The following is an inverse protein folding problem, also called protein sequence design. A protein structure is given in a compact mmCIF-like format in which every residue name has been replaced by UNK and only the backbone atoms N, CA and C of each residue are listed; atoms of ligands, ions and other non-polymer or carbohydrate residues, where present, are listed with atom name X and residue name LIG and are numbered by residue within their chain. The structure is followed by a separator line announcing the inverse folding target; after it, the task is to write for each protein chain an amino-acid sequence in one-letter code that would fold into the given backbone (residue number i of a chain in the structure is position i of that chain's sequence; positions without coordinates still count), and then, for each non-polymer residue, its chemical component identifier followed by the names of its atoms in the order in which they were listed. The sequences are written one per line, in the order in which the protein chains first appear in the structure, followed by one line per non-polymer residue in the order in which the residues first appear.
data_IF_424935681416
#
_entry.id   IF_424935681416
#
_cell.length_a   1.000
_cell.length_b   1.000
_cell.length_c   1.000
_cell.angle_alpha   90.00
_cell.angle_beta   90.00
_cell.angle_gamma   90.00
#
_symmetry.space_group_name_H-M   'P 1'
#
loop_
_entity.id
_entity.type
_entity.pdbx_description
1 polymer ?
#
# COMPACT_ATOMS: atom_id res chain seq x y z
N UNK A 1 25.26 3.79 2.27
CA UNK A 1 25.45 2.44 1.58
C UNK A 1 24.69 1.66 1.98
N UNK A 2 23.38 1.17 2.12
CA UNK A 2 22.69 0.78 1.04
C UNK A 2 22.84 -0.21 0.69
N UNK A 3 22.19 -1.04 0.18
CA UNK A 3 20.46 -1.77 0.15
C UNK A 3 20.14 -2.97 -0.01
N UNK A 4 19.36 -3.62 1.24
CA UNK A 4 18.19 -4.18 0.06
C UNK A 4 17.01 -5.11 0.66
N UNK A 5 16.03 -5.21 0.36
CA UNK A 5 15.00 -5.60 2.15
C UNK A 5 13.97 -6.28 0.64
N UNK A 6 12.42 -7.04 1.51
CA UNK A 6 11.38 -7.18 1.37
C UNK A 6 10.37 -6.85 2.34
N UNK A 7 9.27 -6.21 2.35
CA UNK A 7 8.86 -5.46 3.67
C UNK A 7 7.68 -6.07 4.41
N UNK A 8 8.55 -5.58 5.24
CA UNK A 8 7.30 -5.84 7.02
C UNK A 8 6.38 -4.85 6.77
N UNK A 9 6.03 -3.83 6.42
CA UNK A 9 5.30 -2.62 6.93
C UNK A 9 4.05 -2.69 6.31
N UNK A 10 3.37 -3.34 5.72
CA UNK A 10 1.81 -3.77 5.42
C UNK A 10 1.76 -4.64 6.88
N UNK A 11 2.10 -5.17 7.19
CA UNK A 11 1.99 -6.14 8.46
C UNK A 11 2.60 -5.33 9.72
N UNK A 12 3.48 -4.86 10.07
CA UNK A 12 3.47 -3.74 11.05
C UNK A 12 2.56 -2.87 11.15
N UNK A 13 2.12 -2.43 9.98
CA UNK A 13 0.90 -1.30 10.40
C UNK A 13 -0.35 -2.43 10.70
N UNK A 14 -0.91 -3.51 10.11
CA UNK A 14 -1.71 -4.91 10.16
C UNK A 14 -1.83 -5.04 11.77
N UNK A 15 -0.56 -5.13 12.22
CA UNK A 15 -0.56 -5.97 13.57
C UNK A 15 -0.19 -4.67 14.31
N UNK A 16 0.01 -3.44 14.58
CA UNK A 16 -0.08 -2.12 15.15
C UNK A 16 -1.68 -2.01 15.63
N UNK A 17 -2.28 -2.28 14.57
CA UNK A 17 -3.51 -1.54 13.85
C UNK A 17 -4.39 -2.84 14.99
N UNK A 18 -3.97 -3.76 14.94
CA UNK A 18 -4.86 -5.30 15.52
C UNK A 18 -4.34 -5.06 17.35
N UNK A 19 -3.51 -4.34 17.58
CA UNK A 19 -3.48 -3.56 18.98
C UNK A 19 -4.06 -2.79 19.39
N UNK A 20 -4.35 -1.64 18.34
CA UNK A 20 -5.36 -0.15 18.65
C UNK A 20 -6.49 -0.45 18.61
N UNK A 21 -7.50 -1.10 18.59
CA UNK A 21 -9.25 -1.20 18.53
C UNK A 21 -9.31 -1.47 19.52
N UNK A 22 -8.99 -1.12 20.49
CA UNK A 22 -9.45 -1.51 22.32
C UNK A 22 -8.75 -0.73 23.14
N UNK A 23 -8.60 0.79 23.26
CA UNK A 23 -8.41 1.37 24.01
C UNK A 23 -6.99 1.40 24.87
N UNK A 24 -6.51 2.58 24.97
CA UNK A 24 -5.31 2.72 25.46
C UNK A 24 -4.94 1.47 26.56
N UNK A 25 -3.34 0.99 26.81
CA UNK A 25 -2.36 1.21 28.38
C UNK A 25 -0.91 1.16 27.71
N UNK A 26 -0.70 2.22 28.65
CA UNK A 26 0.56 2.49 28.61
C UNK A 26 1.49 1.26 29.39
N UNK A 27 1.55 -0.12 28.93
CA UNK A 27 2.76 -0.96 29.59
C UNK A 27 2.33 -2.11 29.04
N UNK A 28 3.22 -2.17 27.84
CA UNK A 28 3.39 -3.51 27.30
C UNK A 28 3.28 -4.90 27.08
N UNK A 29 1.63 -5.31 27.57
CA UNK A 29 1.02 -6.00 27.06
C UNK A 29 -0.65 -6.00 26.24
N UNK A 30 -0.55 -6.79 24.86
CA UNK A 30 -1.34 -6.40 23.98
C UNK A 30 -2.43 -6.98 24.37
N UNK A 31 -3.51 -6.32 24.48
CA UNK A 31 -5.16 -6.91 24.89
C UNK A 31 -6.15 -7.31 24.40
N UNK A 32 -6.05 -8.24 23.13
CA UNK A 32 -7.27 -9.08 22.84
C UNK A 32 -6.79 -10.39 23.01
N UNK A 33 -5.72 -11.36 23.35
CA UNK A 33 -5.55 -12.51 23.31
C UNK A 33 -4.99 -13.32 22.16
N UNK A 34 -4.88 -12.41 20.88
CA UNK A 34 -4.64 -12.73 19.69
C UNK A 34 -3.22 -13.31 19.49
N UNK A 35 -3.02 -14.70 18.74
CA UNK A 35 -1.50 -15.10 18.91
C UNK A 35 -1.46 -14.49 17.51
N UNK A 36 -0.31 -14.04 17.01
CA UNK A 36 0.35 -13.92 15.82
C UNK A 36 1.89 -14.69 15.28
N UNK A 37 1.13 -15.36 14.32
CA UNK A 37 2.54 -15.71 13.88
C UNK A 37 2.59 -15.55 12.18
N UNK A 38 3.70 -15.31 12.11
CA UNK A 38 4.21 -14.40 11.02
C UNK A 38 5.20 -15.22 9.98
N UNK A 39 5.22 -15.10 8.88
CA UNK A 39 6.40 -16.32 8.04
C UNK A 39 7.19 -15.24 6.95
N UNK A 40 8.33 -15.22 7.38
CA UNK A 40 9.89 -14.36 6.92
C UNK A 40 10.82 -14.93 5.86
N UNK A 41 11.73 -14.29 5.41
CA UNK A 41 12.19 -14.93 4.31
C UNK A 41 13.94 -14.79 4.78
N UNK A 42 14.47 -14.27 6.27
CA UNK A 42 15.70 -13.47 6.82
C UNK A 42 15.42 -13.04 7.90
N UNK A 43 16.59 -13.40 8.76
CA UNK A 43 16.64 -12.96 10.36
C UNK A 43 16.64 -11.34 10.41
N UNK A 44 16.76 -10.65 9.24
CA UNK A 44 16.40 -9.21 9.89
C UNK A 44 15.42 -9.03 9.47
N UNK A 45 14.77 -9.72 8.54
CA UNK A 45 12.96 -9.61 8.91
C UNK A 45 12.25 -10.25 10.14
N UNK A 46 13.00 -10.94 10.60
CA UNK A 46 12.22 -12.03 12.10
C UNK A 46 12.28 -10.81 13.38
N UNK A 47 13.97 -10.23 13.57
CA UNK A 47 13.86 -9.23 14.64
C UNK A 47 12.61 -8.30 14.30
N UNK A 48 12.92 -7.67 13.49
CA UNK A 48 11.63 -6.26 12.85
C UNK A 48 10.43 -7.30 12.72
N UNK A 49 9.52 -8.13 12.97
CA UNK A 49 8.57 -9.20 12.89
C UNK A 49 7.96 -9.30 14.27
N UNK A 50 9.24 -9.60 14.94
CA UNK A 50 8.89 -8.96 17.08
C UNK A 50 8.48 -7.78 17.59
N UNK A 51 9.75 -6.79 16.61
CA UNK A 51 9.44 -5.55 17.29
C UNK A 51 7.88 -5.33 16.88
N UNK A 52 7.25 -5.39 15.84
CA UNK A 52 5.80 -5.23 15.27
C UNK A 52 4.94 -5.53 15.99
N UNK A 53 5.08 -6.57 16.91
CA UNK A 53 3.95 -7.51 17.39
C UNK A 53 4.02 -9.05 17.11
N UNK A 54 4.75 -9.77 16.19
CA UNK A 54 4.70 -10.84 16.20
C UNK A 54 5.10 -11.82 17.44
N UNK A 55 3.93 -12.65 17.92
CA UNK A 55 4.41 -13.85 19.06
C UNK A 55 5.31 -14.68 19.01
N UNK A 56 4.95 -15.19 17.65
CA UNK A 56 5.49 -16.36 16.64
C UNK A 56 6.03 -15.69 15.26
N UNK A 57 7.67 -16.35 15.06
CA UNK A 57 8.01 -15.82 14.06
C UNK A 57 8.51 -16.92 12.78
N UNK A 58 8.43 -17.53 11.72
CA UNK A 58 9.07 -18.66 11.21
C UNK A 58 9.38 -18.16 10.04
N UNK A 59 10.96 -18.76 10.03
CA UNK A 59 12.03 -18.53 8.79
C UNK A 59 11.35 -19.07 7.83
N UNK A 60 10.67 -18.77 6.62
CA UNK A 60 9.63 -20.23 6.06
C UNK A 60 10.88 -20.49 4.94
N UNK A 61 12.45 -20.18 4.84
CA UNK A 61 13.60 -20.61 3.93
C UNK A 61 14.22 -21.96 4.78
N UNK A 62 13.89 -21.95 6.14
CA UNK A 62 14.57 -22.69 6.67
C UNK A 62 13.79 -24.14 7.67
N UNK A 63 12.44 -23.52 7.81
CA UNK A 63 11.13 -24.63 8.31
C UNK A 63 10.28 -24.15 7.52
N UNK A 64 9.68 -25.77 7.65
CA UNK A 64 7.88 -25.82 7.05
C UNK A 64 7.37 -24.99 8.12
N UNK A 65 6.85 -23.99 6.92
CA UNK A 65 5.20 -23.21 7.98
C UNK A 65 4.18 -23.65 8.07
N UNK A 66 3.92 -24.67 7.57
CA UNK A 66 2.70 -25.79 7.96
C UNK A 66 2.95 -26.42 9.52
N UNK A 67 3.91 -27.27 9.30
CA UNK A 67 4.51 -28.20 10.64
C UNK A 67 4.59 -26.94 11.77
N UNK A 68 5.08 -25.86 12.10
CA UNK A 68 5.27 -24.84 12.53
C UNK A 68 4.17 -24.72 13.41
N UNK A 69 3.05 -24.02 11.69
CA UNK A 69 2.00 -23.14 12.41
C UNK A 69 0.74 -24.69 13.23
N UNK A 70 1.28 -26.01 13.01
CA UNK A 70 1.04 -26.73 13.67
C UNK A 70 1.13 -27.27 15.19
N UNK A 71 2.63 -27.31 14.87
CA UNK A 71 3.23 -26.76 16.40
C UNK A 71 3.03 -25.85 17.41
N UNK A 72 2.65 -24.57 17.00
CA UNK A 72 2.59 -23.26 17.67
C UNK A 72 1.01 -23.25 18.14
N UNK A 73 0.55 -23.79 17.36
CA UNK A 73 -1.44 -24.10 17.60
C UNK A 73 -1.61 -25.34 18.39
N UNK A 74 -0.32 -26.24 18.58
CA UNK A 74 -0.83 -27.86 19.36
C UNK A 74 -1.65 -28.49 18.40
N UNK A 75 -2.08 -28.20 17.16
CA UNK A 75 -2.70 -29.27 16.08
C UNK A 75 -4.04 -28.46 15.79
N UNK A 76 -4.26 -27.77 16.49
CA UNK A 76 -5.41 -26.63 16.54
C UNK A 76 -6.11 -26.06 14.88
N UNK A 77 -4.67 -25.58 14.29
CA UNK A 77 -4.62 -24.63 13.34
C UNK A 77 -5.07 -23.20 13.43
N UNK A 78 -4.72 -22.22 12.75
CA UNK A 78 -5.33 -20.69 12.97
C UNK A 78 -6.82 -20.49 12.31
N UNK A 79 -7.89 -19.31 13.15
CA UNK A 79 -8.70 -18.89 13.31
C UNK A 79 -9.02 -18.46 11.69
N UNK A 80 -7.55 -17.44 11.30
CA UNK A 80 -7.49 -16.90 9.91
C UNK A 80 -6.30 -16.90 9.42
N UNK A 81 -6.46 -16.97 7.76
CA UNK A 81 -4.93 -16.77 7.07
C UNK A 81 -4.76 -15.24 6.27
N UNK A 82 -4.45 -14.40 6.36
CA UNK A 82 -4.46 -13.49 5.27
C UNK A 82 -2.93 -13.72 4.79
N UNK A 83 -3.42 -13.40 2.88
CA UNK A 83 -2.36 -13.78 2.48
C UNK A 83 -2.03 -12.81 1.41
N UNK A 84 -0.91 -12.43 1.02
CA UNK A 84 -0.58 -11.41 0.58
C UNK A 84 0.59 -11.95 -0.65
N UNK A 85 0.50 -13.20 -0.38
CA UNK A 85 2.16 -13.98 -1.67
C UNK A 85 1.37 -14.37 -2.73
N UNK A 86 -0.01 -15.76 -2.25
CA UNK A 86 -1.15 -16.43 -3.29
C UNK A 86 -0.14 -17.94 -3.56
N UNK A 87 0.74 -17.93 -5.22
CA UNK A 87 1.04 -19.64 -5.44
C UNK A 87 1.77 -20.26 -4.46
N UNK A 88 2.82 -19.86 -3.85
CA UNK A 88 3.67 -20.25 -3.41
C UNK A 88 3.18 -20.91 -1.37
N UNK A 89 1.80 -20.00 -1.29
CA UNK A 89 1.57 -19.99 0.24
C UNK A 89 0.04 -20.73 0.34
N UNK A 90 -0.59 -20.44 -0.83
CA UNK A 90 -2.21 -20.51 -0.53
C UNK A 90 -2.35 -22.24 -0.37
N UNK A 91 -2.20 -23.13 -0.64
CA UNK A 91 -2.21 -24.76 -0.52
C UNK A 91 -2.27 -24.96 1.09
N UNK A 92 -1.03 -24.32 1.51
CA UNK A 92 -0.58 -24.47 3.13
C UNK A 92 -1.18 -23.61 4.07
N UNK A 93 -1.56 -22.36 3.38
CA UNK A 93 -2.51 -21.43 4.23
C UNK A 93 -3.83 -22.16 4.66
N UNK A 94 -4.31 -23.09 3.59
CA UNK A 94 -5.36 -24.04 3.69
C UNK A 94 -5.11 -25.12 4.64
N UNK A 95 -4.34 -25.44 4.63
CA UNK A 95 -4.02 -26.83 5.65
C UNK A 95 -3.71 -26.12 6.69
N UNK A 96 -3.02 -24.78 7.04
CA UNK A 96 -3.22 -24.19 8.81
C UNK A 96 -4.06 -24.04 9.37
N UNK A 97 -5.27 -23.54 8.46
CA UNK A 97 -6.63 -23.15 8.97
C UNK A 97 -7.20 -24.22 9.99
N UNK A 98 -7.83 -23.78 10.61
CA UNK A 98 -8.44 -24.61 11.63
C UNK A 98 -10.21 -24.80 11.19
N UNK A 99 -10.90 -25.69 11.92
CA UNK A 99 -11.99 -25.66 10.92
C UNK A 99 -13.40 -24.54 11.41
N UNK A 100 -13.25 -24.31 10.12
CA UNK A 100 -14.27 -22.90 10.40
C UNK A 100 -13.69 -21.78 10.02
N UNK A 101 -12.55 -21.85 9.78
CA UNK A 101 -11.10 -20.98 9.86
C UNK A 101 -11.81 -19.74 8.23
N UNK A 102 -10.56 -18.82 8.14
CA UNK A 102 -11.05 -17.94 6.79
C UNK A 102 -9.68 -17.76 6.30
N UNK A 103 -9.66 -18.25 5.08
CA UNK A 103 -9.04 -17.92 3.98
C UNK A 103 -9.04 -16.30 3.72
N UNK A 104 -8.26 -15.28 3.80
CA UNK A 104 -8.55 -13.84 3.59
C UNK A 104 -7.08 -14.02 2.22
N UNK A 105 -7.30 -13.97 0.82
CA UNK A 105 -6.55 -13.62 0.27
C UNK A 105 -6.81 -12.18 -0.34
N UNK A 106 -5.30 -11.47 -0.22
CA UNK A 106 -5.41 -10.07 -0.74
C UNK A 106 -4.34 -9.51 -1.59
N UNK A 107 -3.40 -10.36 -1.78
CA UNK A 107 -2.28 -10.37 -2.89
C UNK A 107 -2.22 -11.48 -3.55
N UNK A 108 -1.45 -11.30 -4.25
CA UNK A 108 -0.71 -12.45 -5.74
C UNK A 108 1.18 -12.65 -5.22
N UNK A 109 1.98 -11.63 -5.24
CA UNK A 109 3.33 -11.55 -5.08
C UNK A 109 3.88 -12.71 -5.68
N UNK A 110 3.92 -14.05 -5.37
CA UNK A 110 4.08 -15.24 -6.12
C UNK A 110 3.52 -15.83 -6.96
N UNK A 111 2.65 -14.80 -7.64
CA UNK A 111 1.36 -15.48 -8.93
C UNK A 111 -0.06 -15.90 -8.53
N UNK A 112 -0.43 -16.24 -9.67
CA UNK A 112 -1.70 -17.15 -9.07
C UNK A 112 -2.22 -17.97 -8.27
N UNK A 113 -2.66 -18.85 -7.87
CA UNK A 113 -2.22 -19.99 -7.02
C UNK A 113 -3.21 -20.62 -8.22
N UNK A 114 -2.99 -22.38 -7.61
CA UNK A 114 -3.91 -23.41 -9.11
C UNK A 114 -5.69 -22.83 -8.49
N UNK A 115 -6.37 -23.57 -9.74
CA UNK A 115 -7.82 -23.93 -9.49
C UNK A 115 -8.01 -24.42 -8.02
N UNK A 116 -8.86 -23.77 -7.22
CA UNK A 116 -9.31 -25.10 -6.19
C UNK A 116 -10.52 -25.22 -6.34
N UNK A 117 -10.64 -26.71 -6.36
CA UNK A 117 -11.77 -27.38 -6.16
C UNK A 117 -12.41 -26.93 -4.89
N UNK A 118 -14.07 -26.51 -5.16
CA UNK A 118 -14.98 -26.35 -4.26
C UNK A 118 -14.69 -27.62 -2.54
N UNK A 119 -14.91 -28.41 -3.12
CA UNK A 119 -14.55 -29.66 -1.81
C UNK A 119 -13.26 -29.60 -1.25
N UNK A 120 -12.34 -28.64 -1.53
CA UNK A 120 -10.91 -28.75 -0.52
C UNK A 120 -11.80 -27.76 0.70
N UNK A 121 -12.71 -27.07 0.55
CA UNK A 121 -13.30 -25.94 1.30
C UNK A 121 -14.04 -27.18 2.89
N UNK A 122 -14.72 -27.87 1.93
CA UNK A 122 -15.49 -28.50 2.94
C UNK A 122 -15.16 -29.56 3.89
N UNK A 123 -14.05 -29.79 4.20
CA UNK A 123 -13.00 -30.81 5.20
C UNK A 123 -13.01 -30.24 6.01
N UNK A 124 -12.96 -28.82 5.85
CA UNK A 124 -13.21 -28.30 7.41
C UNK A 124 -14.01 -27.13 7.35
N UNK A 125 -14.96 -26.87 6.40
CA UNK A 125 -15.95 -26.21 6.22
C UNK A 125 -15.28 -24.33 6.34
N UNK A 126 -14.34 -24.95 5.96
CA UNK A 126 -13.32 -22.98 5.47
C UNK A 126 -14.58 -22.15 4.50
N UNK A 127 -14.34 -20.76 4.96
CA UNK A 127 -14.60 -19.57 5.12
C UNK A 127 -13.43 -19.53 3.50
N UNK A 128 -13.29 -19.30 2.10
CA UNK A 128 -12.33 -18.38 1.33
C UNK A 128 -13.31 -17.18 0.77
N UNK A 129 -12.40 -16.03 0.86
CA UNK A 129 -12.56 -14.39 0.59
C UNK A 129 -11.49 -14.36 -0.56
N UNK A 130 -11.33 -13.34 -1.99
CA UNK A 130 -10.91 -13.18 -2.22
C UNK A 130 -10.89 -11.60 -2.15
N UNK A 131 -10.27 -10.20 -1.24
CA UNK A 131 -10.25 -8.91 -0.94
C UNK A 131 -9.56 -7.72 -1.97
N UNK A 132 -10.26 -6.70 -2.21
CA UNK A 132 -9.46 -5.78 -2.55
C UNK A 132 -10.08 -4.61 -1.94
N UNK A 133 -9.23 -3.21 -1.55
CA UNK A 133 -9.67 -2.51 -0.53
C UNK A 133 -10.24 -1.17 -1.10
N UNK A 134 -10.45 -1.20 -2.71
CA UNK A 134 -11.42 -0.49 -3.46
C UNK A 134 -12.35 -0.88 -3.41
N UNK A 135 -12.93 -2.14 -2.95
CA UNK A 135 -14.32 -2.38 -2.52
C UNK A 135 -14.97 -1.97 -1.53
N UNK A 136 -14.02 -1.95 -0.20
CA UNK A 136 -13.85 -1.33 0.78
C UNK A 136 -14.12 0.26 1.05
N UNK A 137 -13.47 1.03 -0.10
CA UNK A 137 -13.84 2.40 -0.16
C UNK A 137 -14.35 3.14 -1.16
N UNK A 138 -14.95 2.57 -1.79
CA UNK A 138 -16.09 2.69 -2.84
C UNK A 138 -17.15 3.95 -2.82
N UNK A 139 -17.48 4.01 -1.55
CA UNK A 139 -18.13 5.43 -1.94
C UNK A 139 -17.04 6.45 -0.96
N UNK A 140 -17.65 7.91 -1.47
CA UNK A 140 -17.01 8.71 -0.24
C UNK A 140 -16.70 9.02 1.21
N UNK A 141 -17.90 8.45 2.25
CA UNK A 141 -17.95 8.16 3.01
C UNK A 141 -16.91 6.88 3.80
N UNK A 142 -17.26 6.12 2.98
CA UNK A 142 -15.60 5.07 3.24
C UNK A 142 -14.57 5.21 2.81
N UNK A 143 -14.06 6.04 2.19
CA UNK A 143 -12.86 6.31 1.92
C UNK A 143 -12.43 7.78 2.83
N UNK A 144 -13.33 8.50 2.72
CA UNK A 144 -12.94 9.21 4.31
C UNK A 144 -12.61 8.69 5.80
N UNK A 145 -13.84 7.99 5.74
CA UNK A 145 -13.58 7.04 7.40
C UNK A 145 -11.76 6.53 7.04
N UNK A 146 -11.83 5.58 6.12
CA UNK A 146 -10.66 4.80 6.01
C UNK A 146 -9.85 5.26 6.70
N UNK A 147 -9.47 6.78 5.35
CA UNK A 147 -8.17 7.28 5.39
C UNK A 147 -7.86 8.24 6.74
N UNK A 148 -9.57 8.59 7.05
CA UNK A 148 -9.14 9.32 8.54
C UNK A 148 -8.76 8.69 9.79
N UNK A 149 -9.36 7.67 9.67
CA UNK A 149 -8.42 6.66 10.71
C UNK A 149 -6.95 6.03 10.25
N UNK A 150 -6.70 5.89 9.18
CA UNK A 150 -5.03 5.41 9.13
C UNK A 150 -4.74 7.10 9.26
N UNK A 151 -5.01 8.37 8.89
CA UNK A 151 -4.08 9.34 9.45
C UNK A 151 -3.91 10.02 10.63
N UNK A 152 -4.81 9.84 11.45
CA UNK A 152 -5.41 9.95 12.64
C UNK A 152 -4.61 8.84 13.40
N UNK A 153 -4.33 7.37 13.10
CA UNK A 153 -3.22 6.88 13.49
C UNK A 153 -1.58 6.78 13.48
N UNK A 154 -1.34 7.56 12.20
CA UNK A 154 -0.07 8.27 12.20
C UNK A 154 0.43 9.44 12.72
N UNK A 155 -0.66 10.26 13.01
CA UNK A 155 -0.29 11.18 13.52
C UNK A 155 -0.20 11.33 15.47
N UNK A 156 -0.62 10.23 15.77
CA UNK A 156 -0.88 9.87 17.11
C UNK A 156 0.72 8.80 17.39
N UNK A 157 1.23 8.66 16.62
CA UNK A 157 2.44 7.59 16.43
C UNK A 157 2.08 6.09 16.73
N UNK A 158 1.11 6.21 16.81
CA UNK A 158 -0.26 4.87 17.34
C UNK A 158 0.30 3.66 15.98
N UNK A 159 0.36 4.52 14.79
CA UNK A 159 0.65 4.14 13.48
C UNK A 159 2.16 4.55 12.84
N UNK A 160 3.44 3.46 13.02
CA UNK A 160 4.33 3.69 12.85
C UNK A 160 5.02 3.78 11.21
N UNK A 161 5.73 4.43 10.29
CA UNK A 161 6.06 4.37 8.98
C UNK A 161 7.23 4.65 8.78
N UNK A 162 7.55 3.67 8.22
CA UNK A 162 9.33 3.52 7.99
C UNK A 162 9.31 4.05 6.36
N UNK A 163 9.75 4.64 6.23
CA UNK A 163 9.80 5.65 5.00
C UNK A 163 11.67 5.24 4.26
N UNK A 164 12.12 4.17 4.21
CA UNK A 164 13.63 4.05 3.92
C UNK A 164 14.36 3.84 2.30
N UNK A 165 13.21 4.15 1.61
CA UNK A 165 13.40 4.05 0.46
C UNK A 165 12.97 5.20 -0.85
N UNK A 166 13.85 6.11 -0.92
CA UNK A 166 13.25 7.44 -1.62
C UNK A 166 13.76 7.32 -3.04
N UNK A 167 13.32 7.29 -4.23
CA UNK A 167 13.84 7.20 -5.40
C UNK A 167 13.10 8.72 -6.54
N UNK A 168 13.80 9.28 -7.26
CA UNK A 168 13.56 10.35 -8.59
C UNK A 168 12.56 9.60 -8.57
N UNK A 169 11.39 10.09 -9.23
CA UNK A 169 10.40 9.72 -10.29
C UNK A 169 10.92 9.03 -11.95
N UNK A 170 12.16 10.32 -11.96
CA UNK A 170 12.50 9.81 -13.31
C UNK A 170 13.35 8.61 -13.15
N UNK A 171 13.93 7.91 -11.64
CA UNK A 171 14.57 6.63 -12.13
C UNK A 171 13.36 5.59 -11.08
N UNK A 172 12.28 5.54 -11.76
CA UNK A 172 11.30 4.46 -11.25
C UNK A 172 11.64 3.31 -11.74
N UNK A 173 12.44 2.83 -12.82
CA UNK A 173 12.56 1.66 -13.22
C UNK A 173 13.79 0.75 -12.14
N UNK A 174 14.93 1.52 -11.49
CA UNK A 174 15.71 1.15 -10.68
C UNK A 174 14.53 1.00 -9.19
N UNK A 175 13.72 1.14 -8.97
CA UNK A 175 12.78 1.27 -7.67
C UNK A 175 11.73 -0.02 -8.04
N UNK A 176 11.46 0.23 -9.11
CA UNK A 176 10.85 -1.53 -9.99
C UNK A 176 11.52 -2.74 -10.01
N UNK A 177 13.04 -2.33 -10.35
CA UNK A 177 13.49 -3.70 -9.90
C UNK A 177 14.30 -3.92 -8.64
N UNK A 178 14.42 -2.97 -7.68
CA UNK A 178 14.54 -3.49 -6.32
C UNK A 178 13.67 -3.63 -5.40
N UNK A 179 12.13 -3.01 -5.90
CA UNK A 179 11.10 -4.05 -5.24
C UNK A 179 11.18 -5.55 -5.95
N UNK A 180 10.58 -6.14 -7.01
CA UNK A 180 10.79 -7.21 -7.63
C UNK A 180 12.05 -8.30 -6.89
N UNK A 181 13.19 -7.42 -6.81
CA UNK A 181 14.44 -8.41 -6.85
C UNK A 181 14.84 -8.62 -5.26
N UNK A 182 14.03 -8.13 -4.24
CA UNK A 182 13.70 -8.02 -2.88
C UNK A 182 14.73 -6.95 -2.20
N UNK A 183 15.25 -5.86 -2.82
CA UNK A 183 15.92 -4.68 -2.53
C UNK A 183 15.38 -3.69 -1.81
N UNK A 184 13.80 -3.91 -1.62
CA UNK A 184 13.40 -2.47 -0.70
C UNK A 184 12.68 -3.01 0.48
N UNK A 185 12.82 -2.28 1.44
CA UNK A 185 11.38 -2.00 2.58
C UNK A 185 11.62 -1.16 3.02
N UNK A 186 10.85 -0.72 4.24
CA UNK A 186 9.94 0.69 4.27
C UNK A 186 8.98 0.51 2.81
N UNK A 187 8.41 1.39 3.39
CA UNK A 187 7.48 2.03 2.14
C UNK A 187 8.42 2.59 1.04
N UNK A 188 8.49 2.49 -0.09
CA UNK A 188 9.00 3.00 -0.84
C UNK A 188 7.95 4.32 -1.74
N UNK A 189 8.95 5.19 -1.83
CA UNK A 189 8.03 6.89 -2.31
C UNK A 189 9.08 7.31 -3.51
N UNK A 190 8.44 7.00 -4.70
CA UNK A 190 9.17 8.05 -5.67
C UNK A 190 8.57 9.65 -5.64
N UNK A 191 9.75 9.92 -5.15
CA UNK A 191 9.62 12.12 -5.36
C UNK A 191 10.06 12.98 -6.48
N UNK A 192 9.07 13.36 -7.22
CA UNK A 192 9.13 14.20 -8.36
C UNK A 192 10.73 14.90 -8.53
N UNK A 193 10.99 14.64 -9.56
CA UNK A 193 12.20 14.95 -9.65
C UNK A 193 12.51 16.99 -9.54
N UNK A 194 11.67 17.83 -9.48
CA UNK A 194 12.18 19.06 -9.10
C UNK A 194 11.32 19.45 -7.81
N UNK A 195 10.95 18.21 -7.03
CA UNK A 195 10.64 18.31 -5.45
C UNK A 195 11.98 17.63 -5.28
N UNK A 196 13.15 16.65 -5.52
CA UNK A 196 13.74 15.85 -4.81
C UNK A 196 15.14 16.31 -5.16
N UNK A 197 14.74 17.32 -6.27
CA UNK A 197 16.37 18.62 -6.10
C UNK A 197 16.29 19.95 -5.39
N UNK A 198 15.10 20.55 -4.69
CA UNK A 198 14.49 21.16 -4.09
C UNK A 198 14.81 20.63 -2.20
N UNK A 199 14.59 19.34 -2.25
CA UNK A 199 15.22 18.76 -0.84
C UNK A 199 16.07 18.79 -0.38
N UNK A 200 17.28 18.62 -1.78
CA UNK A 200 18.69 18.76 -1.70
C UNK A 200 19.21 20.24 -1.52
N UNK A 201 18.65 21.19 -2.11
CA UNK A 201 18.69 22.62 -1.93
C UNK A 201 17.84 23.38 -1.26
N UNK A 202 17.25 23.23 0.26
CA UNK A 202 17.02 23.99 1.05
C UNK A 202 17.40 24.29 1.90
N UNK A 203 18.41 24.99 1.26
CA UNK A 203 19.05 26.78 2.35
C UNK A 203 18.45 27.21 1.11
N UNK A 204 18.65 28.71 1.27
CA UNK A 204 17.76 29.32 0.63
C UNK A 204 16.19 29.54 -0.23
N UNK A 205 15.50 29.96 0.73
CA UNK A 205 14.12 30.85 0.08
C UNK A 205 13.22 30.83 -1.13
N UNK A 206 12.04 31.46 -1.00
CA UNK A 206 10.87 31.37 -1.89
C UNK A 206 10.96 33.02 -2.70
N UNK A 207 9.83 32.35 -3.73
CA UNK A 207 8.33 32.91 -3.99
C UNK A 207 8.26 33.19 -5.60
N UNK A 208 6.94 33.37 -6.04
CA UNK A 208 6.66 32.93 -7.09
C UNK A 208 5.22 33.81 -7.22
N UNK A 209 4.99 34.56 -8.33
CA UNK A 209 3.53 35.87 -8.51
C UNK A 209 2.93 35.05 -9.74
N UNK A 210 1.66 34.71 -9.69
CA UNK A 210 0.99 34.42 -11.05
C UNK A 210 0.62 35.49 -12.33
N UNK A 211 0.76 34.47 -13.44
CA UNK A 211 -0.69 35.43 -14.61
C UNK A 211 -1.12 35.09 -15.63
N UNK A 212 -2.03 35.00 -16.48
CA UNK A 212 -2.90 34.85 -17.26
C UNK A 212 -3.32 33.13 -17.80
N UNK A 213 -4.61 33.16 -18.29
CA UNK A 213 -4.71 31.66 -18.83
C UNK A 213 -3.89 31.32 -19.99
N UNK A 214 -3.12 30.22 -19.85
CA UNK A 214 -2.37 29.52 -20.40
C UNK A 214 -2.37 28.04 -20.95
N UNK A 215 -1.77 28.18 -22.13
CA UNK A 215 -2.51 26.69 -22.89
C UNK A 215 -1.63 25.40 -22.72
N UNK A 216 -2.50 23.98 -22.63
CA UNK A 216 -2.11 22.65 -21.89
C UNK A 216 -0.88 22.68 -21.45
N UNK A 217 -0.43 22.67 -20.13
CA UNK A 217 0.52 22.40 -19.63
C UNK A 217 1.20 21.17 -19.67
N UNK A 218 2.59 21.39 -20.24
CA UNK A 218 3.25 20.07 -20.13
C UNK A 218 3.99 19.54 -19.03
N UNK A 219 3.93 18.45 -18.67
CA UNK A 219 4.49 17.61 -17.34
C UNK A 219 5.24 16.38 -17.42
N UNK A 220 6.30 16.14 -16.78
CA UNK A 220 6.59 14.99 -16.76
C UNK A 220 5.88 13.86 -15.84
N UNK A 221 5.84 12.84 -17.08
CA UNK A 221 5.27 11.71 -16.46
C UNK A 221 6.08 10.16 -17.03
N UNK A 222 5.52 9.48 -16.57
CA UNK A 222 6.21 7.70 -16.85
C UNK A 222 4.72 7.02 -17.48
N UNK A 223 4.96 6.94 -18.72
CA UNK A 223 4.58 6.35 -19.80
C UNK A 223 4.86 4.62 -19.79
N UNK A 224 3.66 4.14 -20.19
CA UNK A 224 4.14 2.46 -20.66
C UNK A 224 3.13 2.08 -21.77
N UNK A 225 3.97 1.57 -22.80
CA UNK A 225 3.01 1.54 -24.20
C UNK A 225 3.35 -0.24 -24.77
N UNK A 226 4.25 -0.51 -23.37
CA UNK A 226 4.15 -2.43 -23.92
C UNK A 226 4.37 -2.50 -22.63
N UNK A 227 3.93 -3.77 -22.47
CA UNK A 227 4.03 -4.86 -21.01
C UNK A 227 5.09 -5.16 -20.72
N UNK A 228 6.13 -5.33 -19.99
CA UNK A 228 7.39 -5.70 -19.72
C UNK A 228 8.30 -5.85 -18.10
N UNK A 229 9.44 -5.68 -18.42
CA UNK A 229 10.17 -5.65 -17.24
C UNK A 229 10.05 -3.96 -17.05
N UNK A 230 10.92 -3.76 -16.10
CA UNK A 230 11.32 -2.39 -15.82
C UNK A 230 11.12 -1.31 -16.72
N UNK A 231 12.44 -1.99 -17.78
CA UNK A 231 12.39 -1.28 -18.99
C UNK A 231 11.81 -0.30 -19.80
N UNK A 232 9.93 -0.63 -19.81
CA UNK A 232 9.02 -0.22 -20.15
C UNK A 232 8.67 0.79 -20.10
N UNK A 233 9.24 1.35 -18.21
CA UNK A 233 9.01 2.85 -18.06
C UNK A 233 10.10 4.02 -18.89
N UNK A 234 8.89 4.68 -19.34
CA UNK A 234 9.34 5.53 -20.79
C UNK A 234 8.96 6.85 -19.52
N UNK A 235 9.49 8.10 -19.61
CA UNK A 235 10.11 9.24 -18.88
C UNK A 235 9.90 9.61 -19.61
N UNK A 236 8.77 10.46 -20.17
CA UNK A 236 8.10 11.21 -21.43
C UNK A 236 7.10 12.76 -20.52
N UNK A 237 7.36 13.86 -21.72
CA UNK A 237 6.85 15.34 -21.61
C UNK A 237 5.08 14.88 -21.50
N UNK A 238 3.82 15.00 -20.97
CA UNK A 238 2.79 15.37 -21.29
C UNK A 238 2.29 15.65 -21.25
N UNK A 239 1.10 16.22 -22.28
CA UNK A 239 0.40 17.26 -21.83
C UNK A 239 -0.86 17.20 -21.47
N UNK A 240 -1.33 17.88 -19.98
CA UNK A 240 -2.07 17.93 -19.39
C UNK A 240 -2.80 19.21 -19.88
N UNK A 241 -4.51 18.85 -19.79
CA UNK A 241 -5.34 20.25 -19.93
C UNK A 241 -5.75 20.71 -18.48
N UNK A 242 -6.58 21.65 -19.01
CA UNK A 242 -7.15 22.09 -17.44
C UNK A 242 -8.48 21.24 -16.78
N UNK A 243 -8.74 21.27 -15.40
CA UNK A 243 -9.52 20.48 -14.55
C UNK A 243 -10.38 20.56 -15.09
N UNK A 244 -11.85 19.86 -15.72
CA UNK A 244 -13.45 19.89 -15.72
C UNK A 244 -13.59 19.72 -14.99
N UNK A 245 -15.53 20.10 -14.71
CA UNK A 245 -16.03 20.26 -13.53
C UNK A 245 -16.27 19.10 -12.87
N UNK A 246 -15.80 19.37 -11.54
CA UNK A 246 -15.62 18.41 -10.92
C UNK A 246 -14.53 17.17 -10.37
N UNK A 247 -13.65 18.07 -11.73
CA UNK A 247 -12.14 17.94 -11.28
C UNK A 247 -11.13 18.37 -10.72
N UNK A 248 -10.22 18.11 -10.11
CA UNK A 248 -8.66 19.19 -9.48
C UNK A 248 -7.17 18.82 -10.33
N UNK A 249 -6.51 19.45 -10.39
CA UNK A 249 -5.34 19.14 -10.88
C UNK A 249 -4.37 19.23 -9.39
N UNK A 250 -3.61 18.19 -9.32
CA UNK A 250 -2.61 17.91 -7.84
C UNK A 250 -0.92 17.70 -8.32
N UNK A 251 -0.20 18.80 -7.79
CA UNK A 251 0.89 18.34 -7.94
C UNK A 251 1.61 17.24 -6.95
N UNK A 252 1.76 16.44 -7.34
CA UNK A 252 2.37 15.36 -6.76
C UNK A 252 3.68 15.98 -5.77
N UNK A 253 3.72 16.16 -4.49
CA UNK A 253 4.96 15.33 -3.47
C UNK A 253 5.37 14.57 -3.25
N UNK A 254 4.70 13.19 -2.96
CA UNK A 254 5.23 12.33 -2.86
C UNK A 254 4.62 10.78 -3.84
N UNK A 255 4.82 9.83 -3.84
CA UNK A 255 4.28 8.33 -5.08
C UNK A 255 4.68 7.52 -3.90
N UNK A 256 3.50 6.47 -3.45
CA UNK A 256 3.82 5.22 -3.26
C UNK A 256 4.05 4.43 -4.24
N UNK A 257 5.00 3.46 -3.81
CA UNK A 257 5.74 2.22 -5.17
C UNK A 257 5.22 1.10 -4.43
N UNK A 258 4.07 0.69 -4.99
CA UNK A 258 3.48 -0.78 -4.62
C UNK A 258 3.41 -1.70 -5.66
N UNK A 259 3.32 -3.11 -5.46
CA UNK A 259 3.20 -4.32 -6.49
C UNK A 259 1.98 -4.14 -6.96
N UNK A 260 1.08 -3.45 -6.97
CA UNK A 260 0.02 -3.06 -7.39
C UNK A 260 0.54 -2.83 -9.28
N UNK A 261 1.24 -1.86 -9.07
CA UNK A 261 1.88 -1.26 -10.23
C UNK A 261 2.63 -1.95 -10.76
N UNK A 262 3.83 -3.19 -10.40
CA UNK A 262 4.43 -4.05 -11.14
C UNK A 262 3.16 -4.51 -11.93
N UNK A 263 2.25 -5.29 -11.15
CA UNK A 263 1.21 -6.29 -11.67
C UNK A 263 0.35 -5.74 -13.16
N UNK A 264 0.29 -3.81 -12.90
CA UNK A 264 -0.68 -3.06 -14.12
C UNK A 264 0.77 -2.98 -15.47
N UNK A 265 2.25 -2.94 -14.84
CA UNK A 265 2.83 -3.05 -15.69
C UNK A 265 3.84 -4.11 -16.56
N UNK A 266 3.50 -5.23 -15.73
CA UNK A 266 3.47 -6.67 -16.49
C UNK A 266 2.30 -7.56 -17.09
N UNK A 267 1.01 -6.89 -17.27
CA UNK A 267 0.32 -7.19 -17.68
C UNK A 267 -1.16 -8.31 -16.75
N UNK A 268 -0.34 -8.38 -15.95
CA UNK A 268 -1.06 -9.51 -14.80
C UNK A 268 -2.51 -8.75 -14.44
N UNK A 269 -2.56 -7.33 -14.52
CA UNK A 269 -4.38 -6.32 -14.49
C UNK A 269 -3.93 -5.89 -15.21
N UNK A 270 -5.44 -5.44 -15.60
CA UNK A 270 -5.29 -4.90 -16.90
C UNK A 270 -5.25 -3.40 -17.40
N UNK A 271 -4.68 -2.72 -17.77
CA UNK A 271 -4.81 -1.29 -17.96
C UNK A 271 -6.12 -1.02 -18.99
N UNK A 272 -6.87 -0.15 -18.49
CA UNK A 272 -7.99 0.50 -19.39
C UNK A 272 -7.64 1.05 -20.76
N UNK A 273 -6.60 1.34 -21.07
CA UNK A 273 -6.07 1.99 -22.26
C UNK A 273 -4.52 2.02 -22.35
N UNK A 274 -4.03 1.51 -23.59
CA UNK A 274 -2.66 2.05 -23.83
C UNK A 274 -2.30 2.96 -24.88
N UNK A 275 -1.29 3.99 -24.50
CA UNK A 275 -0.20 3.67 -23.36
C UNK A 275 -0.84 4.37 -22.22
N UNK A 276 -0.94 3.89 -20.95
CA UNK A 276 -0.56 4.92 -19.96
C UNK A 276 0.33 4.93 -19.08
N UNK A 277 -0.44 5.71 -17.61
CA UNK A 277 0.34 6.29 -16.68
C UNK A 277 0.54 5.40 -15.50
N UNK A 278 1.62 4.43 -15.05
CA UNK A 278 1.06 4.02 -13.74
C UNK A 278 1.23 4.55 -12.56
N UNK A 279 0.89 3.64 -11.55
CA UNK A 279 1.25 4.26 -10.44
C UNK A 279 -0.62 4.38 -9.63
N UNK A 280 -0.86 4.09 -8.67
CA UNK A 280 -1.84 3.74 -7.43
C UNK A 280 -2.40 5.23 -6.41
N UNK A 281 -0.97 5.75 -5.90
CA UNK A 281 -0.83 6.16 -4.52
C UNK A 281 0.08 7.19 -4.29
N UNK A 282 -0.75 8.53 -4.33
CA UNK A 282 0.10 9.71 -4.08
C UNK A 282 -0.18 10.28 -2.91
N UNK A 283 0.49 11.57 -2.57
CA UNK A 283 -0.31 13.15 -1.96
C UNK A 283 0.64 14.26 -2.33
N UNK A 284 -0.05 15.47 -2.66
CA UNK A 284 0.20 16.19 -2.84
C UNK A 284 -0.54 17.67 -2.90
N UNK A 285 -0.18 18.54 -3.60
CA UNK A 285 -1.15 20.08 -3.20
C UNK A 285 -1.93 20.21 -4.90
N UNK A 286 -2.88 20.50 -4.32
CA UNK A 286 -4.02 21.41 -5.30
C UNK A 286 -3.55 22.46 -6.20
N UNK A 287 -3.17 22.46 -7.34
CA UNK A 287 -2.93 23.71 -8.14
C UNK A 287 -3.77 24.40 -9.15
N UNK A 288 -5.02 23.74 -9.64
CA UNK A 288 -5.85 24.11 -10.10
C UNK A 288 -7.44 23.36 -9.98
N UNK A 289 -8.48 23.92 -9.85
CA UNK A 289 -9.96 23.47 -9.49
C UNK A 289 -10.80 23.51 -10.77
N UNK A 290 -11.40 22.63 -11.19
CA UNK A 290 -12.45 22.76 -12.35
C UNK A 290 -13.84 23.99 -11.83
N UNK A 291 -14.57 24.32 -13.21
CA UNK A 291 -15.59 24.94 -12.53
C UNK A 291 -16.26 24.43 -11.60
N UNK A 292 -17.19 25.57 -10.92
CA UNK A 292 -18.29 25.04 -9.87
C UNK A 292 -17.89 24.15 -8.67
N UNK A 293 -16.56 23.30 -8.80
CA UNK A 293 -16.18 22.61 -7.47
C UNK A 293 -16.59 23.40 -6.45
N UNK A 294 -17.03 23.10 -5.56
CA UNK A 294 -17.16 23.30 -3.83
C UNK A 294 -16.64 22.33 -3.14
N UNK A 295 -15.58 22.55 -1.94
CA UNK A 295 -15.19 22.08 -0.74
C UNK A 295 -13.47 21.50 -0.96
N UNK A 296 -13.04 21.95 -2.20
CA UNK A 296 -11.77 22.08 -2.59
C UNK A 296 -11.23 23.45 -3.12
N UNK A 297 -9.82 23.73 -2.92
CA UNK A 297 -9.10 25.11 -2.80
C UNK A 297 -7.86 24.62 -3.27
N UNK A 298 -7.20 25.58 -4.11
CA UNK A 298 -5.72 25.57 -4.82
C UNK A 298 -4.97 25.84 -3.14
N UNK A 299 -3.88 24.79 -2.76
CA UNK A 299 -3.43 25.10 -1.90
C UNK A 299 -3.34 23.63 -0.98
N UNK A 300 -5.26 23.22 -1.25
CA UNK A 300 -5.08 21.96 -0.42
C UNK A 300 -4.05 20.67 -0.19
N UNK A 301 -3.83 20.20 0.55
CA UNK A 301 -3.07 18.97 0.65
C UNK A 301 -3.58 17.67 1.01
N UNK A 302 -4.01 17.12 -0.10
CA UNK A 302 -4.33 16.19 -0.34
C UNK A 302 -3.59 14.82 -0.71
N UNK A 303 -3.91 13.42 -0.35
CA UNK A 303 -3.80 12.27 -0.81
C UNK A 303 -4.66 11.47 -1.75
N UNK A 304 -4.56 11.07 -2.64
CA UNK A 304 -5.38 10.16 -3.11
C UNK A 304 -5.02 8.36 -3.01
N UNK A 305 -5.80 7.83 -3.07
CA UNK A 305 -5.25 6.11 -3.86
C UNK A 305 -6.38 5.10 -4.45
N UNK A 306 -5.79 4.69 -5.54
CA UNK A 306 -6.71 3.42 -6.19
C UNK A 306 -7.09 4.52 -7.93
N UNK A 307 -8.15 4.33 -8.34
CA UNK A 307 -8.29 4.63 -9.58
C UNK A 307 -9.06 6.08 -9.68
N UNK A 308 -8.47 7.31 -10.62
CA UNK A 308 -7.93 7.23 -11.52
C UNK A 308 -6.37 6.92 -11.32
N UNK A 309 -5.68 5.71 -12.14
CA UNK A 309 -3.79 5.56 -12.20
C UNK A 309 -3.58 6.92 -12.89
N UNK A 310 -2.47 7.35 -12.00
CA UNK A 310 -1.62 7.93 -13.10
C UNK A 310 -0.77 8.65 -12.24
N UNK A 311 -0.55 8.09 -11.15
CA UNK A 311 0.22 9.25 -10.02
C UNK A 311 2.06 9.27 -9.92
N UNK A 312 2.45 8.38 -10.93
CA UNK A 312 3.30 8.30 -11.67
C UNK A 312 4.21 9.17 -12.72
N UNK A 313 3.27 10.49 -12.21
CA UNK A 313 3.38 12.08 -12.92
C UNK A 313 3.87 12.95 -12.27
N UNK A 314 4.72 14.22 -12.56
CA UNK A 314 4.44 15.34 -11.88
C UNK A 314 3.84 16.20 -11.06
N UNK A 315 2.26 16.19 -12.15
CA UNK A 315 0.77 16.70 -11.68
C UNK A 315 -0.06 16.39 -12.72
N UNK A 316 -1.00 15.45 -11.99
CA UNK A 316 -2.52 14.89 -12.66
C UNK A 316 -3.34 15.28 -12.54
N UNK A 317 -4.91 15.53 -13.01
CA UNK A 317 -6.03 15.47 -12.87
C UNK A 317 -6.48 14.71 -12.58
N UNK A 318 -7.80 14.70 -11.64
CA UNK A 318 -8.28 13.28 -11.19
C UNK A 318 -9.86 13.63 -10.66
N UNK A 319 -10.96 13.17 -10.02
CA UNK A 319 -12.25 13.71 -9.74
C UNK A 319 -11.74 13.96 -7.92
N UNK A 320 -12.22 15.19 -7.82
CA UNK A 320 -12.25 15.85 -6.34
C UNK A 320 -12.67 14.82 -5.16
N UNK A 321 -13.67 13.95 -6.03
CA UNK A 321 -13.84 13.35 -4.63
C UNK A 321 -13.03 11.73 -4.23
N UNK A 322 -12.08 11.78 -5.26
CA UNK A 322 -10.58 10.27 -5.05
C UNK A 322 -10.03 11.30 -4.03
N UNK A 323 -10.19 12.30 -3.75
CA UNK A 323 -9.02 12.59 -3.23
C UNK A 323 -9.40 13.19 -1.20
N UNK A 324 -8.51 12.90 -0.60
CA UNK A 324 -8.61 12.94 0.86
C UNK A 324 -7.80 13.70 1.46
N UNK A 325 -8.50 14.30 2.62
CA UNK A 325 -7.55 15.69 2.98
C UNK A 325 -6.56 15.59 3.56
N UNK A 326 -5.33 15.84 3.90
CA UNK A 326 -3.80 15.39 4.74
C UNK A 326 -4.29 15.89 5.54
N UNK A 327 -3.49 15.45 7.20
CA UNK A 327 -4.09 16.62 8.49
C UNK A 327 -2.99 17.38 8.06
N UNK A 328 -2.37 18.94 8.30
CA UNK A 328 -1.68 19.67 8.36
C UNK A 328 -0.35 19.04 9.54
N UNK A 329 -0.59 18.32 10.06
CA UNK A 329 0.48 17.59 11.35
C UNK A 329 1.09 16.46 10.51
N UNK A 330 1.08 16.16 9.42
CA UNK A 330 1.58 15.04 8.75
C UNK A 330 2.42 15.40 7.73
N UNK A 331 3.56 14.92 7.28
CA UNK A 331 4.01 15.34 5.94
C UNK A 331 3.18 14.64 4.80
N UNK A 332 3.58 14.89 3.78
CA UNK A 332 3.05 14.36 2.52
C UNK A 332 3.68 13.42 1.98
N UNK A 333 4.83 13.28 2.52
CA UNK A 333 5.54 11.77 1.70
C UNK A 333 5.29 10.70 2.78
N UNK A 334 4.62 10.88 4.18
CA UNK A 334 4.24 9.97 5.12
C UNK A 334 3.02 9.35 4.61
N UNK A 335 1.93 10.66 4.39
CA UNK A 335 0.97 10.30 3.35
C UNK A 335 0.82 9.91 2.33
N UNK A 336 1.35 10.18 1.53
CA UNK A 336 1.77 9.39 0.12
C UNK A 336 1.91 7.97 0.63
N UNK A 337 2.75 7.59 1.59
CA UNK A 337 3.39 6.10 1.42
C UNK A 337 2.23 5.33 2.25
N UNK A 338 1.43 5.30 2.59
CA UNK A 338 0.58 5.24 3.85
C UNK A 338 -0.70 4.92 3.23
N UNK A 339 -1.10 5.85 2.44
CA UNK A 339 -2.34 5.68 2.06
C UNK A 339 -3.38 4.11 1.68
N UNK A 340 -2.76 3.67 0.77
CA UNK A 340 -3.37 2.55 0.30
C UNK A 340 -2.96 1.43 0.95
N UNK A 341 -1.88 1.49 1.46
CA UNK A 341 -1.18 0.21 2.81
C UNK A 341 -2.26 0.51 3.85
N UNK A 342 -2.17 1.59 4.50
CA UNK A 342 -3.03 1.42 5.74
C UNK A 342 -4.54 1.22 5.62
N UNK A 343 -5.07 1.50 4.27
CA UNK A 343 -6.76 1.62 4.39
C UNK A 343 -6.81 -0.40 3.62
N UNK A 344 -5.63 -0.61 3.49
CA UNK A 344 -5.73 -2.22 2.84
C UNK A 344 -5.85 -2.82 4.54
N UNK A 345 -4.57 -2.47 5.32
CA UNK A 345 -4.90 -3.03 6.82
C UNK A 345 -5.79 -2.35 7.54
N UNK A 346 -6.20 -1.56 7.59
CA UNK A 346 -7.59 -0.77 8.49
C UNK A 346 -9.23 -2.07 7.56
N UNK A 347 -9.58 -2.00 6.58
CA UNK A 347 -10.07 -2.80 5.73
C UNK A 347 -9.82 -4.66 6.53
N UNK A 348 -8.72 -5.42 6.18
CA UNK A 348 -8.50 -6.29 6.83
C UNK A 348 -8.86 -6.96 8.26
N UNK A 349 -8.61 -5.64 9.00
CA UNK A 349 -8.69 -5.47 10.53
C UNK A 349 -10.49 -5.61 10.83
N UNK A 350 -10.98 -4.52 10.40
CA UNK A 350 -12.10 -3.86 10.82
C UNK A 350 -13.30 -4.96 9.75
N UNK A 351 -12.72 -5.00 8.75
CA UNK A 351 -14.10 -5.55 7.59
C UNK A 351 -14.32 -6.71 7.42
N UNK A 352 -13.00 -7.32 7.27
CA UNK A 352 -13.08 -8.85 7.34
C UNK A 352 -13.22 -9.71 7.86
N UNK A 353 -12.48 -10.13 9.19
CA UNK A 353 -12.69 -10.59 10.03
C UNK A 353 -13.04 -9.97 11.74
N UNK A 354 -13.30 -10.11 12.53
CA UNK A 354 -13.50 -9.53 13.79
C UNK A 354 -12.88 -10.97 14.67
N UNK A 355 -11.51 -9.55 15.56
CA UNK A 355 -11.10 -10.81 16.56
C UNK A 355 -11.71 -10.43 18.24
N UNK A 356 -11.49 -11.93 19.15
CA UNK A 356 -10.32 -12.19 19.28
C UNK A 356 -9.45 -13.47 19.32
N UNK A 357 -8.77 -13.89 18.17
CA UNK A 357 -8.17 -15.27 17.34
C UNK A 357 -7.11 -15.12 17.06
N UNK A 358 -6.42 -16.76 16.86
CA UNK A 358 -5.01 -17.30 16.58
C UNK A 358 -4.93 -16.49 14.63
N UNK A 359 -4.03 -15.62 14.54
CA UNK A 359 -3.62 -15.71 12.99
C UNK A 359 -2.42 -16.04 12.49
N UNK A 360 -2.69 -16.53 11.31
CA UNK A 360 -1.27 -17.16 10.44
C UNK A 360 -1.01 -15.23 9.28
N UNK A 361 0.36 -15.32 9.21
CA UNK A 361 0.06 -13.86 8.63
C UNK A 361 1.52 -14.36 7.28
N UNK A 362 1.73 -14.06 6.09
CA UNK A 362 2.67 -14.35 5.70
C UNK A 362 2.92 -13.37 4.74
N UNK A 363 4.45 -13.14 5.57
CA UNK A 363 5.13 -11.81 4.71
C UNK A 363 5.50 -12.01 3.33
N UNK A 364 6.04 -10.93 2.90
CA UNK A 364 6.23 -10.66 1.27
C UNK A 364 7.44 -11.56 1.28
N UNK A 365 8.14 -12.15 0.26
CA UNK A 365 9.53 -13.24 0.16
C UNK A 365 10.65 -11.93 0.29
#
# INVERSE_FOLDING_TARGET
MDAGRLNLDTLSLFMRQLVELGLSYASGQIPFGATVIGTVSTTKKAAQAKEDGCHHVIMYKEEDFETRVNEITSGKGVDVVYDSVGKDTFQGSLVCLKSRGYMVSYGLSSGMPDPLPMTALAAKSLFLTWVSVFSYTSTRDELLQAAGEVFSNVASGILRVRINHKYPLSQVAQAHEDLEGRKTSGSVVLIPDGVFEQSTIKATARAISASAPEAATMVKAIRVHEFGGPEVLKWEDVEIGEPKEGEIRVKNKAIGLNFIDVYFRKGVYKASTMPFTPGMEAAGVVTAVGPGLTGREVGDVVAYAGNPMGSYAEEQILPAEKVVPVPPSLDPIVAASVILKGMTAHMLVRRCFKVPYTLLLHFRP
#
